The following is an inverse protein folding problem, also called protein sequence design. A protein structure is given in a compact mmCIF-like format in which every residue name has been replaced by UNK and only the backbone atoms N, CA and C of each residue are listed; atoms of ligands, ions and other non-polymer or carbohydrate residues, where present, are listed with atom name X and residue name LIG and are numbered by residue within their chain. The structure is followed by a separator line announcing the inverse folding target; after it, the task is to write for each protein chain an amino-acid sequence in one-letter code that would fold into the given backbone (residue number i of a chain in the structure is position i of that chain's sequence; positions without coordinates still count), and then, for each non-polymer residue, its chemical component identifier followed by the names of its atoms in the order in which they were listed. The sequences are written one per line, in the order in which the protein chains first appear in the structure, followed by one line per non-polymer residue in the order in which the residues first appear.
data_IF_816146599848
#
_entry.id   IF_816146599848
#
_cell.length_a   1.000
_cell.length_b   1.000
_cell.length_c   1.000
_cell.angle_alpha   90.00
_cell.angle_beta   90.00
_cell.angle_gamma   90.00
#
_symmetry.space_group_name_H-M   'P 1'
#
loop_
_entity.id
_entity.type
_entity.pdbx_description
1 polymer ?
#
# COMPACT_ATOMS: atom_id res chain seq x y z
N UNK A 1 -14.85 23.96 -12.78
CA UNK A 1 -15.01 23.11 -11.56
C UNK A 1 -13.98 22.00 -11.55
N UNK A 2 -13.45 21.68 -10.66
CA UNK A 2 -12.11 21.11 -10.44
C UNK A 2 -13.13 19.29 -11.13
N UNK A 3 -12.26 18.74 -12.20
CA UNK A 3 -12.58 17.31 -12.35
C UNK A 3 -11.12 16.49 -11.68
N UNK A 4 -11.73 16.07 -10.21
CA UNK A 4 -10.63 14.98 -10.00
C UNK A 4 -10.14 14.03 -10.83
N UNK A 5 -8.97 13.30 -10.93
CA UNK A 5 -8.27 12.66 -11.46
C UNK A 5 -8.58 11.29 -10.96
N UNK A 6 -8.69 9.99 -10.59
CA UNK A 6 -8.76 8.70 -10.40
C UNK A 6 -7.30 8.78 -9.70
N UNK A 7 -7.69 9.46 -7.87
CA UNK A 7 -6.93 8.97 -7.37
C UNK A 7 -6.70 7.31 -6.88
N UNK A 8 -7.69 6.77 -6.99
CA UNK A 8 -7.77 5.13 -6.53
C UNK A 8 -6.41 4.10 -7.15
N UNK A 9 -6.37 4.42 -7.71
CA UNK A 9 -5.41 3.20 -8.78
C UNK A 9 -4.10 3.46 -8.28
N UNK A 10 -3.58 4.81 -8.43
CA UNK A 10 -2.14 5.42 -8.16
C UNK A 10 -2.15 4.92 -7.10
N UNK A 11 -3.27 5.50 -5.79
CA UNK A 11 -3.33 4.81 -4.60
C UNK A 11 -2.55 3.53 -4.00
N UNK A 12 -3.36 2.68 -5.51
CA UNK A 12 -2.70 1.15 -4.88
C UNK A 12 -1.58 0.73 -5.05
N UNK A 13 -0.81 1.22 -6.34
CA UNK A 13 0.12 0.88 -6.63
C UNK A 13 1.30 1.79 -5.82
N UNK A 14 1.10 2.60 -5.29
CA UNK A 14 1.87 3.72 -4.33
C UNK A 14 1.76 2.96 -3.05
N UNK A 15 0.52 2.00 -2.44
CA UNK A 15 0.52 1.49 -0.74
C UNK A 15 1.07 0.23 -1.18
N UNK A 16 0.95 -0.20 -2.30
CA UNK A 16 1.66 -1.62 -2.63
C UNK A 16 3.53 -1.27 -2.76
N UNK A 17 3.77 -0.28 -3.40
CA UNK A 17 5.30 0.11 -3.35
C UNK A 17 5.68 0.27 -2.17
N UNK A 18 4.98 0.97 -1.03
CA UNK A 18 4.83 1.72 0.22
C UNK A 18 5.17 0.40 1.03
N UNK A 19 4.62 -0.96 0.87
CA UNK A 19 4.27 -1.73 1.73
C UNK A 19 5.43 -2.50 1.44
N UNK A 20 5.65 -2.57 0.54
CA UNK A 20 6.96 -3.33 0.44
C UNK A 20 8.35 -2.67 0.73
N UNK A 21 8.17 -1.66 0.42
CA UNK A 21 9.51 -0.50 0.48
C UNK A 21 9.37 -0.69 2.27
N UNK A 22 8.60 -0.55 3.05
CA UNK A 22 8.27 -0.64 4.83
C UNK A 22 8.90 -1.79 5.44
N UNK A 23 8.36 -3.18 4.74
CA UNK A 23 9.01 -4.96 5.02
C UNK A 23 10.26 -4.97 4.41
N UNK A 24 11.07 -3.97 3.40
CA UNK A 24 12.71 -4.37 3.11
C UNK A 24 13.53 -3.29 3.87
N UNK A 25 12.81 -1.94 4.31
CA UNK A 25 12.65 -1.56 5.40
C UNK A 25 13.02 -1.77 6.86
N UNK A 26 12.37 -2.54 7.16
CA UNK A 26 12.09 -3.46 8.26
C UNK A 26 12.81 -4.52 8.95
N UNK A 27 13.33 -5.22 7.37
CA UNK A 27 14.25 -6.04 7.53
C UNK A 27 15.50 -5.63 7.42
N UNK A 28 16.36 -4.28 6.70
CA UNK A 28 17.66 -3.62 7.20
C UNK A 28 17.34 -3.17 8.68
N UNK A 29 16.28 -2.43 8.90
CA UNK A 29 16.69 -2.38 10.38
C UNK A 29 16.75 -3.22 11.65
N UNK A 30 15.73 -4.57 11.11
CA UNK A 30 15.92 -5.65 12.26
C UNK A 30 17.54 -6.44 12.32
N UNK A 31 18.48 -5.91 10.86
CA UNK A 31 19.39 -6.58 10.66
C UNK A 31 20.82 -5.66 11.32
N UNK A 32 20.67 -4.31 11.43
CA UNK A 32 21.11 -3.20 11.62
C UNK A 32 21.34 -3.39 13.20
N UNK A 33 20.07 -3.80 13.47
CA UNK A 33 19.84 -4.03 15.52
C UNK A 33 20.55 -5.12 16.08
N UNK A 34 20.40 -6.20 15.20
CA UNK A 34 21.24 -7.73 15.92
C UNK A 34 22.75 -7.49 15.29
N UNK A 35 22.76 -6.53 14.42
CA UNK A 35 24.82 -7.00 14.36
C UNK A 35 25.18 -5.44 15.38
N UNK A 36 24.15 -4.55 15.71
CA UNK A 36 24.43 -3.64 16.96
C UNK A 36 24.82 -4.44 17.87
N UNK A 37 23.70 -5.56 18.60
CA UNK A 37 23.46 -6.14 19.81
C UNK A 37 24.67 -7.00 19.38
N UNK A 38 25.28 -7.48 18.75
CA UNK A 38 25.91 -8.42 18.76
C UNK A 38 27.70 -7.77 18.79
N UNK A 39 27.60 -6.75 18.57
CA UNK A 39 28.86 -5.78 18.96
C UNK A 39 28.64 -5.23 20.53
N UNK A 40 27.58 -5.17 21.18
CA UNK A 40 27.67 -4.99 22.95
C UNK A 40 27.85 -5.58 23.27
N UNK A 41 26.97 -7.17 22.90
CA UNK A 41 27.47 -8.48 23.66
C UNK A 41 28.95 -8.79 23.84
N UNK A 42 30.19 -8.86 22.47
CA UNK A 42 30.44 -8.83 22.13
C UNK A 42 31.63 -8.06 23.35
N UNK A 43 31.27 -7.08 23.20
CA UNK A 43 32.09 -5.43 24.05
C UNK A 43 31.91 -5.95 25.51
N UNK A 44 30.43 -6.22 25.93
CA UNK A 44 30.47 -7.07 26.91
C UNK A 44 31.09 -8.39 27.87
N UNK A 45 31.32 -9.13 26.86
CA UNK A 45 31.81 -10.43 27.29
C UNK A 45 33.60 -9.69 27.01
N UNK A 46 33.87 -9.04 26.40
CA UNK A 46 35.75 -8.59 26.69
C UNK A 46 36.02 -7.95 27.52
N UNK A 47 34.94 -7.00 28.53
CA UNK A 47 35.09 -5.89 29.52
C UNK A 47 35.12 -6.59 30.25
N UNK A 48 36.61 -6.46 31.80
CA UNK A 48 36.81 -7.36 32.88
C UNK A 48 35.75 -6.54 33.77
N UNK A 49 34.72 -6.62 33.74
CA UNK A 49 33.53 -5.90 35.15
C UNK A 49 32.95 -7.50 36.16
N UNK A 50 33.03 -7.20 37.09
CA UNK A 50 32.52 -8.22 37.91
C UNK A 50 31.48 -8.33 38.50
N UNK A 51 30.09 -7.76 37.06
CA UNK A 51 28.58 -7.74 37.35
C UNK A 51 28.33 -8.86 36.22
N UNK A 52 28.86 -9.62 35.75
CA UNK A 52 29.00 -10.61 34.85
C UNK A 52 27.80 -11.47 34.96
N UNK A 53 26.48 -11.68 35.10
CA UNK A 53 25.37 -11.79 35.61
C UNK A 53 25.59 -13.52 34.53
N UNK A 54 25.52 -14.74 34.47
CA UNK A 54 25.42 -15.84 34.03
C UNK A 54 23.72 -15.34 33.14
N UNK A 55 22.83 -14.86 34.33
CA UNK A 55 21.61 -14.04 33.63
C UNK A 55 21.60 -13.47 32.37
N UNK A 56 22.28 -12.22 32.82
CA UNK A 56 22.14 -11.15 31.43
C UNK A 56 23.16 -11.98 30.26
N UNK A 57 23.69 -12.61 30.32
CA UNK A 57 24.40 -13.56 28.98
C UNK A 57 22.97 -14.41 28.43
N UNK A 58 22.39 -14.60 29.18
CA UNK A 58 21.28 -16.16 28.74
C UNK A 58 20.43 -14.97 28.18
N UNK A 59 19.74 -13.46 28.81
CA UNK A 59 19.14 -12.59 28.03
C UNK A 59 19.51 -12.29 27.02
N UNK A 60 20.85 -11.78 26.94
CA UNK A 60 21.49 -11.28 25.44
C UNK A 60 21.29 -12.56 24.10
N UNK A 61 21.53 -13.74 24.48
CA UNK A 61 21.71 -14.84 23.31
C UNK A 61 19.87 -15.29 23.12
N UNK A 62 18.78 -15.04 23.98
CA UNK A 62 17.60 -15.21 23.71
C UNK A 62 17.13 -14.46 23.19
N UNK A 63 17.22 -12.59 23.24
CA UNK A 63 16.78 -11.55 22.27
C UNK A 63 17.71 -11.80 21.14
N UNK A 64 19.05 -12.29 20.97
CA UNK A 64 19.47 -12.48 19.40
C UNK A 64 18.69 -14.13 18.76
N UNK A 65 18.04 -14.83 19.56
CA UNK A 65 17.69 -15.91 18.94
C UNK A 65 16.26 -15.51 18.60
N UNK A 66 15.49 -14.75 19.35
CA UNK A 66 14.07 -14.08 18.84
C UNK A 66 14.21 -12.96 17.40
N UNK A 67 15.23 -12.06 17.60
CA UNK A 67 15.27 -11.26 16.42
C UNK A 67 16.00 -12.01 15.32
N UNK A 68 16.49 -13.25 15.55
CA UNK A 68 16.21 -14.13 14.44
C UNK A 68 15.58 -14.62 13.58
N UNK A 69 14.45 -15.29 14.05
CA UNK A 69 13.23 -16.13 13.94
C UNK A 69 12.47 -14.37 13.74
N UNK A 70 12.64 -12.99 14.20
CA UNK A 70 11.54 -11.93 13.18
C UNK A 70 12.05 -11.76 11.72
N UNK A 71 13.69 -12.10 11.92
CA UNK A 71 14.64 -11.63 10.39
C UNK A 71 14.07 -13.36 9.04
N UNK A 72 14.04 -14.50 10.19
CA UNK A 72 13.32 -15.81 8.90
C UNK A 72 11.37 -15.07 8.64
N UNK A 73 10.83 -14.73 9.97
CA UNK A 73 9.78 -14.33 9.11
C UNK A 73 9.64 -13.15 7.75
N UNK A 74 10.47 -11.70 8.10
CA UNK A 74 10.08 -11.06 7.62
C UNK A 74 11.00 -11.23 5.63
N UNK A 75 12.21 -12.29 5.82
CA UNK A 75 12.57 -12.63 4.37
C UNK A 75 11.14 -13.32 4.05
N UNK A 76 10.71 -14.75 4.93
CA UNK A 76 9.84 -15.09 4.14
C UNK A 76 8.31 -14.21 3.40
N UNK A 77 7.95 -12.91 4.39
CA UNK A 77 7.24 -12.28 4.12
C UNK A 77 7.59 -11.09 3.19
N UNK A 78 8.93 -10.86 2.39
CA UNK A 78 9.69 -10.40 1.41
C UNK A 78 8.34 -10.39 -0.12
N UNK A 79 7.81 -9.60 -0.19
CA UNK A 79 7.47 -8.96 -1.48
C UNK A 79 7.98 -9.68 -2.72
N UNK A 80 7.34 -10.16 -3.46
CA UNK A 80 7.67 -10.93 -4.72
C UNK A 80 8.59 -12.13 -4.65
N UNK A 81 9.40 -12.83 -3.40
CA UNK A 81 10.80 -13.59 -3.44
C UNK A 81 9.83 -15.10 -3.80
N UNK A 82 8.94 -15.37 -4.11
CA UNK A 82 8.42 -16.33 -5.05
C UNK A 82 7.99 -16.21 -6.47
N UNK A 83 8.25 -14.73 -7.54
CA UNK A 83 7.91 -14.63 -8.59
C UNK A 83 9.76 -14.56 -9.41
N UNK A 84 9.76 -14.45 -10.40
CA UNK A 84 10.98 -14.07 -11.28
C UNK A 84 10.60 -12.43 -11.23
N UNK A 85 11.41 -12.05 -11.98
CA UNK A 85 10.94 -10.66 -12.54
C UNK A 85 10.18 -10.72 -14.05
N UNK A 86 10.38 -11.61 -15.19
CA UNK A 86 9.45 -11.45 -16.28
C UNK A 86 8.52 -11.57 -15.54
N UNK A 87 7.56 -12.41 -14.55
CA UNK A 87 6.54 -13.25 -13.95
C UNK A 87 5.76 -12.01 -13.23
N UNK A 88 6.64 -10.98 -12.47
CA UNK A 88 6.32 -10.09 -11.89
C UNK A 88 5.73 -8.50 -12.72
N UNK A 89 6.73 -8.88 -13.78
CA UNK A 89 6.88 -7.49 -15.38
C UNK A 89 5.13 -8.03 -16.18
N UNK A 90 5.05 -9.35 -16.28
CA UNK A 90 3.71 -9.46 -16.76
C UNK A 90 2.77 -9.52 -16.10
N UNK A 91 2.51 -9.63 -14.99
CA UNK A 91 1.63 -9.08 -13.37
C UNK A 91 1.20 -7.79 -13.58
N UNK A 92 2.23 -6.59 -13.78
CA UNK A 92 2.05 -5.29 -14.28
C UNK A 92 1.10 -4.96 -15.12
N UNK A 93 1.36 -5.79 -16.57
CA UNK A 93 1.20 -5.52 -17.69
C UNK A 93 -0.49 -5.79 -17.54
N UNK A 94 -0.75 -6.88 -17.18
CA UNK A 94 -2.06 -7.17 -16.80
C UNK A 94 -2.98 -6.38 -16.04
N UNK A 95 -2.36 -6.22 -15.08
CA UNK A 95 -3.24 -4.77 -14.18
C UNK A 95 -2.70 -3.68 -14.80
N UNK A 96 -2.42 -3.40 -15.55
CA UNK A 96 -2.10 -2.17 -16.88
C UNK A 96 -3.41 -2.22 -17.44
N UNK A 97 -3.53 -3.48 -18.12
CA UNK A 97 -4.56 -3.62 -19.13
C UNK A 97 -6.16 -3.50 -18.51
N UNK A 98 -5.63 -4.34 -17.54
CA UNK A 98 -7.73 -3.74 -16.75
C UNK A 98 -7.96 -3.31 -16.11
N UNK A 99 -7.13 -2.29 -15.42
CA UNK A 99 -6.99 -0.48 -15.42
C UNK A 99 -7.23 -0.13 -16.31
N UNK A 100 -7.40 0.53 -17.61
CA UNK A 100 -7.36 0.92 -19.00
C UNK A 100 -9.04 0.34 -19.44
N UNK A 101 -9.17 -1.17 -19.22
CA UNK A 101 -10.68 -1.35 -19.22
C UNK A 101 -11.44 -0.90 -18.42
N UNK A 102 -11.45 -0.99 -17.44
CA UNK A 102 -11.93 -0.50 -15.85
C UNK A 102 -11.93 0.93 -15.64
N UNK A 103 -11.09 1.95 -16.44
CA UNK A 103 -10.71 3.20 -16.85
C UNK A 103 -11.93 3.61 -17.68
N UNK A 104 -11.76 3.02 -18.97
CA UNK A 104 -12.82 3.33 -19.77
C UNK A 104 -14.77 3.39 -19.37
N UNK A 105 -14.84 1.84 -18.95
CA UNK A 105 -16.06 1.57 -18.80
C UNK A 105 -16.76 2.77 -17.34
N UNK A 106 -15.50 3.25 -16.51
CA UNK A 106 -15.67 4.50 -16.19
C UNK A 106 -16.21 5.60 -16.41
N UNK A 107 -15.68 6.08 -17.54
CA UNK A 107 -15.77 7.05 -18.17
C UNK A 107 -17.23 6.93 -19.18
N UNK A 108 -17.31 5.82 -19.44
CA UNK A 108 -18.69 5.91 -20.26
C UNK A 108 -19.97 5.86 -19.24
N UNK A 109 -19.81 5.22 -17.84
CA UNK A 109 -21.13 4.95 -16.91
C UNK A 109 -21.01 6.94 -16.62
N UNK A 110 -20.11 7.73 -16.50
CA UNK A 110 -20.12 8.88 -15.97
C UNK A 110 -20.93 9.40 -16.89
N UNK A 111 -20.84 9.54 -18.42
CA UNK A 111 -21.02 10.24 -19.92
C UNK A 111 -22.52 9.50 -19.69
N UNK A 112 -23.20 8.32 -20.02
CA UNK A 112 -24.18 7.95 -19.77
C UNK A 112 -25.19 8.79 -18.66
N UNK A 113 -24.68 9.00 -17.15
CA UNK A 113 -25.00 9.70 -16.23
C UNK A 113 -24.97 10.89 -16.37
N UNK A 114 -24.18 12.07 -17.23
CA UNK A 114 -24.56 13.08 -17.53
C UNK A 114 -25.62 13.36 -18.66
N UNK A 115 -25.64 12.62 -19.55
CA UNK A 115 -26.50 12.76 -20.45
C UNK A 115 -28.19 12.32 -20.23
N UNK A 116 -28.43 11.31 -19.17
CA UNK A 116 -29.68 11.24 -18.49
C UNK A 116 -30.28 12.56 -17.61
N UNK A 117 -29.03 12.89 -17.33
CA UNK A 117 -29.21 14.50 -16.23
C UNK A 117 -29.54 15.52 -17.45
N UNK A 118 -29.12 15.69 -18.02
CA UNK A 118 -29.39 16.84 -19.47
C UNK A 118 -30.88 16.03 -19.59
N UNK A 119 -31.11 15.03 -19.92
CA UNK A 119 -32.58 14.80 -20.75
C UNK A 119 -33.53 15.16 -19.46
N UNK A 120 -33.42 14.47 -18.13
CA UNK A 120 -34.20 15.22 -17.16
C UNK A 120 -33.94 16.52 -16.68
N UNK A 121 -33.27 17.33 -17.00
CA UNK A 121 -33.37 18.62 -16.63
C UNK A 121 -33.63 19.55 -17.78
N UNK A 122 -34.04 19.09 -19.03
CA UNK A 122 -34.67 19.51 -20.48
C UNK A 122 -35.97 19.44 -19.97
N UNK A 123 -36.59 18.00 -19.48
CA UNK A 123 -37.96 17.83 -19.21
C UNK A 123 -38.61 18.69 -18.46
N UNK A 124 -37.66 18.77 -16.87
CA UNK A 124 -38.68 19.45 -16.07
C UNK A 124 -38.65 21.11 -16.45
N UNK A 125 -37.40 21.72 -17.27
CA UNK A 125 -37.59 22.85 -17.63
C UNK A 125 -38.88 23.35 -18.56
N UNK A 126 -39.05 22.18 -19.23
CA UNK A 126 -40.05 22.13 -20.50
C UNK A 126 -41.43 22.20 -19.20
N UNK A 127 -41.68 20.75 -18.25
CA UNK A 127 -42.56 21.23 -17.73
C UNK A 127 -42.67 22.28 -17.03
N UNK A 128 -41.82 22.98 -16.24
CA UNK A 128 -42.00 24.12 -15.45
C UNK A 128 -43.01 25.45 -16.14
N UNK A 129 -42.36 25.19 -17.64
CA UNK A 129 -42.35 26.16 -18.21
C UNK A 129 -43.98 26.60 -19.13
N UNK A 130 -44.56 25.06 -19.19
CA UNK A 130 -45.83 24.48 -19.54
C UNK A 130 -46.95 25.24 -18.21
N UNK A 131 -46.28 24.73 -17.07
CA UNK A 131 -47.22 25.30 -15.77
C UNK A 131 -46.91 26.70 -15.59
N UNK A 132 -46.07 27.20 -16.14
CA UNK A 132 -46.19 28.89 -16.33
C UNK A 132 -47.66 29.54 -17.07
N UNK A 133 -47.40 29.04 -18.34
CA UNK A 133 -48.14 29.33 -19.29
C UNK A 133 -49.88 29.03 -18.68
N UNK A 134 -50.33 27.91 -17.87
CA UNK A 134 -51.33 27.61 -17.44
C UNK A 134 -51.98 28.36 -16.66
N UNK A 135 -50.90 28.92 -15.82
CA UNK A 135 -50.85 29.88 -14.61
C UNK A 135 -51.31 31.90 -14.90
N UNK A 136 -51.51 31.62 -16.11
CA UNK A 136 -51.05 33.33 -17.25
C UNK A 136 -52.95 33.46 -17.68
N UNK A 137 -53.92 32.50 -17.82
CA UNK A 137 -54.95 32.52 -17.97
C UNK A 137 -56.31 32.77 -17.36
#
# INVERSE_FOLDING_TARGET
MQSSFPSSNSQNLVEASSINMDILTQLQDSIDCISRMFFVVVHHLNTPDPSKSKDAQQEYVQDICKKAKQIELLIDALPGINHSEAEQIEILKSLDQELKVANEEYIKAVQDAELLLKQIKETIKIISKDQSLAFSN
#
